data_IF_132930659867
#
_entry.id   IF_132930659867
#
_cell.length_a   1.000
_cell.length_b   1.000
_cell.length_c   1.000
_cell.angle_alpha   90.00
_cell.angle_beta   90.00
_cell.angle_gamma   90.00
#
_symmetry.space_group_name_H-M   'P 1'
#
loop_
_entity.id
_entity.type
_entity.pdbx_description
1 polymer ?
#
# COMPACT_ATOMS: atom_id res chain seq x y z
N UNK A 1 2.75 -14.66 -12.83
CA UNK A 1 3.21 -13.09 -12.23
C UNK A 1 2.11 -11.80 -12.27
N UNK A 2 1.37 -11.44 -11.60
CA UNK A 2 0.02 -10.84 -10.78
C UNK A 2 0.72 -9.56 -11.43
N UNK A 3 -0.61 -8.88 -12.26
CA UNK A 3 -0.71 -7.65 -13.01
C UNK A 3 -0.86 -6.34 -11.89
N UNK A 4 -0.90 -7.20 -10.25
CA UNK A 4 -0.43 -5.72 -9.40
C UNK A 4 0.84 -5.21 -9.57
N UNK A 5 1.92 -6.15 -9.83
CA UNK A 5 3.23 -6.43 -9.56
C UNK A 5 3.95 -4.65 -10.22
N UNK A 6 3.05 -4.28 -10.90
CA UNK A 6 3.53 -3.37 -12.47
C UNK A 6 3.06 -1.73 -12.16
N UNK A 7 2.24 -1.54 -11.06
CA UNK A 7 0.96 -0.49 -11.12
C UNK A 7 2.21 0.26 -9.64
N UNK A 8 2.85 -0.21 -8.99
CA UNK A 8 3.18 0.40 -8.07
C UNK A 8 4.35 1.10 -8.45
N UNK A 9 4.93 0.44 -9.59
CA UNK A 9 6.59 0.78 -9.73
C UNK A 9 5.81 2.12 -11.32
N UNK A 10 4.75 2.10 -11.73
CA UNK A 10 4.17 3.18 -12.66
C UNK A 10 3.93 4.35 -11.74
N UNK A 11 3.67 4.48 -10.33
CA UNK A 11 3.26 5.38 -9.30
C UNK A 11 4.46 6.17 -9.19
N UNK A 12 5.30 4.87 -8.51
CA UNK A 12 6.85 5.41 -7.52
C UNK A 12 7.93 6.17 -8.73
N UNK A 13 7.78 5.82 -10.14
CA UNK A 13 8.71 6.27 -11.00
C UNK A 13 8.23 7.99 -11.35
N UNK A 14 6.49 7.89 -10.62
CA UNK A 14 5.91 9.17 -11.14
C UNK A 14 5.44 9.56 -12.49
N UNK A 15 5.15 8.25 -13.47
CA UNK A 15 4.50 8.21 -15.08
C UNK A 15 3.43 8.89 -15.06
N UNK A 16 3.13 9.42 -16.08
CA UNK A 16 2.03 10.08 -16.38
C UNK A 16 0.99 9.69 -16.86
N UNK A 17 1.63 8.49 -17.31
CA UNK A 17 0.30 7.27 -18.01
C UNK A 17 0.90 6.20 -17.40
N UNK A 18 -0.30 5.38 -17.92
CA UNK A 18 -0.30 4.02 -17.51
C UNK A 18 -1.02 3.11 -18.30
N UNK A 19 -1.33 2.20 -18.19
CA UNK A 19 -1.86 1.00 -19.19
C UNK A 19 -1.99 -0.54 -19.08
N UNK A 20 -2.83 -1.04 -19.88
CA UNK A 20 -2.68 -2.54 -20.35
C UNK A 20 -2.29 -2.69 -21.61
N UNK A 21 -1.39 -4.17 -21.82
CA UNK A 21 -1.54 -4.31 -22.75
C UNK A 21 -2.02 -6.04 -23.23
N UNK A 22 -3.00 -6.35 -24.43
CA UNK A 22 -2.84 -7.63 -24.51
C UNK A 22 -2.18 -7.56 -25.79
N UNK A 23 -1.08 -9.25 -25.53
CA UNK A 23 0.30 -9.61 -26.26
C UNK A 23 -0.62 -11.36 -26.60
N UNK A 24 0.85 -11.34 -27.43
CA UNK A 24 0.59 -13.25 -27.34
C UNK A 24 2.10 -13.91 -26.30
N UNK A 25 1.81 -15.10 -26.23
CA UNK A 25 2.71 -15.53 -25.68
C UNK A 25 3.63 -15.97 -26.30
N UNK A 26 4.73 -15.80 -25.60
CA UNK A 26 5.94 -16.33 -26.56
C UNK A 26 6.94 -17.20 -25.74
N UNK A 27 8.03 -17.57 -25.90
CA UNK A 27 9.12 -18.50 -24.73
C UNK A 27 9.62 -17.24 -23.44
N UNK A 28 9.41 -16.24 -23.92
CA UNK A 28 10.16 -15.42 -23.15
C UNK A 28 8.76 -14.76 -22.03
N UNK A 29 9.35 -13.79 -20.96
CA UNK A 29 8.76 -13.18 -20.13
C UNK A 29 7.92 -12.21 -20.22
N UNK A 30 6.99 -11.35 -20.36
CA UNK A 30 5.66 -10.58 -21.40
C UNK A 30 6.93 -9.83 -22.52
N UNK A 31 7.09 -10.78 -23.38
CA UNK A 31 8.09 -10.58 -24.11
C UNK A 31 7.15 -10.42 -25.94
N UNK A 32 6.01 -11.27 -25.99
CA UNK A 32 5.27 -11.77 -27.36
C UNK A 32 4.76 -10.38 -27.76
N UNK A 33 4.64 -10.56 -29.11
CA UNK A 33 3.98 -9.20 -30.19
C UNK A 33 2.86 -9.06 -29.41
N UNK A 34 2.44 -7.68 -29.32
CA UNK A 34 1.37 -6.71 -28.81
C UNK A 34 0.77 -7.13 -29.76
N UNK A 35 -0.74 -7.49 -29.57
CA UNK A 35 -2.62 -7.33 -30.04
C UNK A 35 -2.88 -6.22 -29.97
N UNK A 36 -3.06 -5.61 -28.21
CA UNK A 36 -4.21 -4.45 -27.87
C UNK A 36 -3.26 -3.63 -27.17
N UNK A 37 -3.59 -2.35 -27.21
CA UNK A 37 -3.10 -1.57 -25.96
C UNK A 37 -4.11 -0.34 -25.91
N UNK A 38 -4.16 -0.41 -24.34
CA UNK A 38 -5.42 0.78 -23.69
C UNK A 38 -4.29 1.79 -23.10
N UNK A 39 -4.53 3.19 -22.97
CA UNK A 39 -3.61 3.86 -22.08
C UNK A 39 -4.66 4.66 -21.65
N UNK A 40 -4.31 5.31 -20.07
CA UNK A 40 -5.24 6.66 -19.21
C UNK A 40 -4.42 7.19 -18.73
N UNK A 41 -4.17 8.66 -18.41
CA UNK A 41 -3.70 9.54 -17.34
C UNK A 41 -3.44 8.85 -16.19
N UNK A 42 -2.65 8.80 -15.29
CA UNK A 42 -2.08 8.49 -13.93
C UNK A 42 -2.50 9.84 -13.16
N UNK A 43 -3.15 9.95 -12.40
CA UNK A 43 -3.66 11.13 -11.41
C UNK A 43 -2.56 11.74 -10.12
N UNK A 44 -2.61 12.78 -9.81
CA UNK A 44 -1.66 13.47 -8.84
C UNK A 44 -2.10 12.32 -7.79
N UNK A 45 -3.20 11.99 -7.56
CA UNK A 45 -3.28 11.20 -5.88
C UNK A 45 -3.90 10.12 -6.45
N UNK A 46 -3.45 9.63 -7.70
CA UNK A 46 -3.60 8.23 -7.63
C UNK A 46 -3.02 6.66 -6.86
N UNK A 47 -3.80 6.25 -6.37
CA UNK A 47 -3.20 4.83 -5.76
C UNK A 47 -3.16 3.64 -6.56
N UNK A 48 -2.21 2.24 -6.58
CA UNK A 48 -2.52 1.30 -7.03
C UNK A 48 -4.07 0.91 -7.20
N UNK A 49 -4.94 0.58 -6.19
CA UNK A 49 -6.35 0.62 -6.20
C UNK A 49 -6.90 1.40 -6.69
N UNK A 50 -6.90 2.33 -6.97
CA UNK A 50 -7.57 3.74 -7.77
C UNK A 50 -7.79 3.28 -9.19
N UNK A 51 -6.05 3.56 -9.82
CA UNK A 51 -5.91 3.24 -10.90
C UNK A 51 -6.55 1.97 -10.91
N UNK A 52 -6.65 0.46 -10.19
CA UNK A 52 -6.51 -0.37 -10.74
C UNK A 52 -8.36 -0.61 -11.15
N UNK A 53 -9.57 0.40 -10.13
CA UNK A 53 -10.64 0.18 -10.33
C UNK A 53 -11.04 1.17 -11.29
N UNK A 54 -10.42 2.62 -11.28
CA UNK A 54 -11.09 3.45 -12.27
C UNK A 54 -10.71 2.84 -13.86
N UNK A 55 -9.72 2.50 -14.18
CA UNK A 55 -9.38 2.32 -15.52
C UNK A 55 -9.09 0.39 -15.60
N UNK A 56 -8.51 0.19 -15.24
CA UNK A 56 -7.17 -1.10 -16.00
C UNK A 56 -8.78 -2.55 -15.56
N UNK A 57 -9.71 -2.35 -14.24
CA UNK A 57 -10.96 -3.30 -14.07
C UNK A 57 -11.87 -3.13 -15.11
N UNK A 58 -12.55 -1.83 -15.49
CA UNK A 58 -13.32 -2.02 -16.41
C UNK A 58 -12.49 -2.11 -18.30
N UNK A 59 -11.61 -1.60 -17.76
CA UNK A 59 -11.06 -1.53 -19.64
C UNK A 59 -10.91 -3.00 -19.83
N UNK A 60 -10.08 -3.86 -19.08
CA UNK A 60 -9.48 -4.89 -18.97
C UNK A 60 -10.80 -6.09 -19.33
N UNK A 61 -11.57 -5.67 -18.94
CA UNK A 61 -12.66 -6.60 -19.50
C UNK A 61 -12.75 -6.72 -20.75
N UNK A 62 -13.27 -5.43 -20.95
CA UNK A 62 -13.74 -4.99 -22.52
C UNK A 62 -12.45 -5.32 -23.76
N UNK A 63 -11.28 -4.99 -23.07
CA UNK A 63 -10.13 -5.27 -23.80
C UNK A 63 -9.95 -6.35 -24.07
N UNK A 64 -10.08 -7.60 -23.66
CA UNK A 64 -9.83 -8.94 -23.58
C UNK A 64 -11.06 -9.48 -24.36
N UNK A 65 -12.52 -9.36 -24.27
CA UNK A 65 -13.06 -9.53 -25.20
C UNK A 65 -13.56 -9.10 -26.47
N UNK A 66 -12.97 -7.70 -26.74
CA UNK A 66 -12.86 -7.67 -28.16
C UNK A 66 -11.43 -8.41 -28.64
N UNK A 67 -10.14 -8.62 -27.93
CA UNK A 67 -9.19 -9.40 -28.52
C UNK A 67 -9.43 -10.72 -29.25
N UNK A 68 -10.54 -11.53 -28.20
CA UNK A 68 -10.78 -12.82 -28.27
C UNK A 68 -11.20 -12.48 -29.53
N UNK A 69 -12.76 -11.57 -29.86
CA UNK A 69 -12.76 -11.40 -31.25
C UNK A 69 -12.11 -11.11 -32.27
N UNK A 70 -11.00 -10.07 -32.29
CA UNK A 70 -10.12 -10.31 -33.06
C UNK A 70 -9.45 -11.58 -33.37
N UNK A 71 -9.08 -12.15 -32.44
CA UNK A 71 -8.42 -13.53 -32.76
C UNK A 71 -9.36 -14.71 -33.68
N UNK A 72 -10.85 -14.42 -33.22
CA UNK A 72 -11.71 -15.23 -33.99
C UNK A 72 -11.87 -15.02 -34.96
N UNK A 73 -12.29 -13.99 -35.63
CA UNK A 73 -11.90 -12.98 -36.98
C UNK A 73 -10.99 -13.04 -37.62
N UNK A 74 -9.78 -13.68 -37.06
CA UNK A 74 -8.50 -13.89 -37.85
C UNK A 74 -8.07 -12.44 -38.06
N UNK A 75 -8.45 -11.28 -37.35
CA UNK A 75 -7.61 -9.89 -37.85
C UNK A 75 -6.49 -9.29 -36.33
N UNK A 76 -6.88 -10.42 -35.70
CA UNK A 76 -6.17 -10.02 -34.74
C UNK A 76 -4.21 -9.49 -34.89
N UNK A 77 -3.64 -8.37 -34.94
CA UNK A 77 -2.14 -7.77 -35.03
C UNK A 77 -1.11 -8.42 -34.06
N UNK A 78 -0.17 -8.50 -34.85
CA UNK A 78 1.19 -8.88 -34.19
C UNK A 78 2.02 -7.79 -34.15
N UNK A 79 2.39 -7.17 -33.48
CA UNK A 79 2.87 -5.96 -33.40
C UNK A 79 4.10 -6.69 -32.44
N UNK A 80 5.51 -6.54 -33.06
CA UNK A 80 6.74 -6.90 -32.23
C UNK A 80 7.12 -5.54 -31.24
N UNK A 81 6.94 -5.82 -29.85
CA UNK A 81 7.62 -5.25 -28.54
C UNK A 81 8.56 -4.24 -28.86
N UNK A 82 9.23 -2.67 -28.76
CA UNK A 82 10.10 -2.53 -28.96
C UNK A 82 10.93 -2.34 -27.53
N UNK A 83 12.19 -3.31 -27.78
CA UNK A 83 13.55 -3.88 -26.96
C UNK A 83 14.04 -2.18 -26.49
N UNK A 84 13.46 -1.32 -27.05
CA UNK A 84 14.17 0.47 -26.20
C UNK A 84 13.16 0.71 -25.52
N UNK A 85 13.90 0.94 -24.05
CA UNK A 85 12.91 1.40 -22.72
C UNK A 85 12.64 0.16 -22.18
N UNK A 86 12.47 -1.07 -22.46
CA UNK A 86 12.06 -2.16 -21.66
C UNK A 86 12.54 -2.12 -20.25
N UNK A 87 11.50 -2.79 -19.46
CA UNK A 87 12.24 -2.24 -17.86
C UNK A 87 11.41 -3.44 -17.22
N UNK A 88 12.52 -3.58 -15.79
CA UNK A 88 11.51 -4.97 -15.43
C UNK A 88 11.62 -4.83 -14.13
N UNK A 89 10.28 -5.06 -13.49
CA UNK A 89 9.97 -4.69 -11.89
C UNK A 89 10.65 -5.68 -11.33
N UNK A 90 11.32 -5.76 -9.82
CA UNK A 90 11.35 -6.55 -9.29
C UNK A 90 10.51 -6.72 -8.25
N UNK A 91 10.57 -8.38 -7.56
CA UNK A 91 9.20 -8.82 -6.93
C UNK A 91 9.45 -8.09 -5.43
N UNK A 92 7.88 -7.53 -5.05
CA UNK A 92 8.26 -6.29 -3.86
C UNK A 92 7.95 -7.45 -2.59
N UNK A 93 8.89 -8.52 -2.34
CA UNK A 93 8.97 -9.44 -1.44
C UNK A 93 10.31 -9.19 -0.15
N UNK A 94 10.68 -7.95 -0.14
CA UNK A 94 11.81 -7.70 0.00
C UNK A 94 11.87 -6.35 1.04
N UNK A 95 11.78 -6.66 2.07
CA UNK A 95 11.71 -5.34 3.31
C UNK A 95 12.37 -4.20 2.89
N UNK A 96 13.28 -3.99 2.53
CA UNK A 96 14.09 -2.83 1.74
C UNK A 96 13.41 -2.21 0.88
N UNK A 97 12.55 -3.12 -0.18
CA UNK A 97 11.75 -1.83 -1.04
C UNK A 97 11.03 -1.20 -0.58
N UNK A 98 10.30 -1.49 1.09
CA UNK A 98 9.47 -0.85 1.45
C UNK A 98 9.89 0.27 2.22
N UNK A 99 10.96 0.32 2.53
CA UNK A 99 11.72 1.50 3.19
C UNK A 99 12.05 2.56 2.30
N UNK A 100 11.30 3.66 3.00
CA UNK A 100 11.05 5.06 2.32
C UNK A 100 12.72 5.56 2.42
N UNK A 101 13.43 6.53 1.56
CA UNK A 101 14.24 7.11 1.15
C UNK A 101 13.77 8.76 1.00
N UNK A 102 14.29 9.18 2.64
CA UNK A 102 13.69 10.39 3.02
C UNK A 102 15.06 11.81 2.14
N UNK A 103 15.95 10.96 1.44
CA UNK A 103 16.72 11.99 0.35
C UNK A 103 15.88 12.34 -0.79
N UNK A 104 14.99 11.98 -1.30
CA UNK A 104 14.11 12.22 -2.25
C UNK A 104 13.07 13.45 -1.97
N UNK A 105 13.00 14.17 -3.29
CA UNK A 105 11.47 15.26 -3.41
C UNK A 105 10.57 15.12 -2.54
N UNK A 106 9.70 16.16 -2.33
CA UNK A 106 8.60 15.74 -1.83
C UNK A 106 7.52 15.07 -2.68
N UNK A 107 8.05 15.45 -4.36
CA UNK A 107 6.88 14.53 -5.01
C UNK A 107 7.22 13.01 -5.15
N UNK A 108 8.58 12.89 -5.23
CA UNK A 108 9.04 11.34 -5.13
C UNK A 108 8.63 10.37 -4.02
N UNK A 109 8.68 11.19 -2.64
CA UNK A 109 8.08 10.93 -1.34
C UNK A 109 6.86 10.79 -1.63
N UNK A 110 5.90 11.15 -1.62
CA UNK A 110 4.33 11.35 -2.29
C UNK A 110 4.24 10.03 -3.45
N UNK A 111 5.02 9.43 -4.55
CA UNK A 111 4.81 9.03 -5.54
C UNK A 111 5.50 7.64 -4.45
N UNK A 112 6.40 7.75 -3.94
CA UNK A 112 6.74 6.24 -3.23
C UNK A 112 5.55 5.76 -1.88
N UNK A 113 5.06 6.39 -1.37
CA UNK A 113 3.61 6.53 -0.30
C UNK A 113 2.39 6.00 -1.28
N UNK A 114 1.95 6.68 -1.90
CA UNK A 114 0.56 6.15 -2.97
C UNK A 114 1.01 5.19 -3.92
N UNK A 115 2.27 4.71 -4.41
CA UNK A 115 2.57 3.49 -5.04
C UNK A 115 2.74 2.53 -4.09
N UNK A 116 3.10 2.51 -2.83
CA UNK A 116 2.91 1.25 -1.49
C UNK A 116 1.54 1.44 -0.83
N UNK A 117 0.58 2.09 -0.92
CA UNK A 117 -0.61 2.08 -0.73
C UNK A 117 -1.69 1.02 -0.43
N UNK A 118 -2.18 1.09 0.83
CA UNK A 118 -2.77 -0.58 0.60
C UNK A 118 -1.50 -1.74 1.54
N UNK A 119 -1.33 -2.03 0.55
CA UNK A 119 0.17 -3.66 0.59
C UNK A 119 0.77 -3.07 -0.50
N UNK A 120 2.14 -3.04 -0.06
CA UNK A 120 3.01 -3.51 1.55
C UNK A 120 2.74 -2.35 2.56
N UNK A 121 3.05 -1.17 2.27
CA UNK A 121 2.99 0.31 2.97
C UNK A 121 4.08 0.51 2.59
N UNK A 122 4.74 1.91 2.54
CA UNK A 122 5.95 2.26 2.86
C UNK A 122 6.34 2.66 4.24
N UNK A 123 7.69 2.14 4.22
CA UNK A 123 7.86 1.88 5.73
C UNK A 123 8.70 2.99 5.82
N UNK A 124 8.59 3.18 7.58
CA UNK A 124 9.84 4.39 7.98
C UNK A 124 9.83 4.03 9.53
N UNK A 125 10.70 4.27 10.02
CA UNK A 125 11.01 4.69 11.62
C UNK A 125 10.94 5.87 12.27
N UNK A 126 9.90 6.03 13.30
CA UNK A 126 9.32 6.85 14.13
C UNK A 126 9.58 6.60 15.56
N UNK A 127 9.47 8.01 16.20
CA UNK A 127 9.61 7.86 17.34
C UNK A 127 8.45 9.30 17.98
N UNK A 128 7.52 8.59 18.45
CA UNK A 128 6.09 9.71 18.97
C UNK A 128 6.87 10.06 20.36
N UNK A 129 6.14 11.43 20.65
CA UNK A 129 6.63 11.81 22.04
C UNK A 129 6.94 11.19 22.87
N UNK A 130 5.89 10.46 23.14
CA UNK A 130 5.35 9.80 24.69
C UNK A 130 5.79 8.36 24.77
N UNK A 131 7.15 8.13 23.69
CA UNK A 131 7.77 6.79 23.38
C UNK A 131 9.62 7.16 23.54
N UNK A 132 10.10 6.21 24.35
CA UNK A 132 11.53 6.12 24.21
C UNK A 132 12.35 5.92 23.30
N UNK A 133 11.52 4.89 22.21
CA UNK A 133 12.46 3.91 21.13
C UNK A 133 11.63 4.38 20.02
N UNK A 134 12.28 4.20 18.78
CA UNK A 134 11.86 4.27 17.98
C UNK A 134 11.07 3.00 17.09
N UNK A 135 10.08 3.20 16.81
CA UNK A 135 9.28 2.05 15.91
C UNK A 135 8.71 2.15 14.50
N UNK A 136 8.79 0.67 14.22
CA UNK A 136 8.10 0.88 12.65
C UNK A 136 6.86 1.08 11.83
N UNK A 137 6.71 2.09 11.56
CA UNK A 137 5.50 2.55 11.09
C UNK A 137 5.39 2.30 9.25
N UNK A 138 4.49 1.94 8.96
CA UNK A 138 3.65 2.00 7.70
C UNK A 138 2.63 3.24 7.78
N UNK A 139 3.30 4.15 6.32
CA UNK A 139 2.53 5.27 5.94
C UNK A 139 1.83 5.13 4.85
N UNK A 140 0.68 5.85 4.76
CA UNK A 140 -0.78 5.22 3.76
C UNK A 140 -1.44 6.70 3.50
N UNK A 141 -2.05 6.61 2.51
CA UNK A 141 -3.08 7.69 1.70
C UNK A 141 -2.24 9.13 1.24
N UNK A 142 -0.75 9.22 1.20
CA UNK A 142 -0.37 10.41 0.84
C UNK A 142 -0.92 11.36 -0.28
N UNK A 143 -0.67 12.86 0.19
CA UNK A 143 -0.74 13.80 -0.65
C UNK A 143 -0.36 15.05 -0.77
N UNK A 144 0.22 15.92 -1.76
CA UNK A 144 1.16 16.77 -1.86
C UNK A 144 0.75 17.71 -1.17
N UNK A 145 1.47 18.69 0.23
CA UNK A 145 0.78 19.74 0.50
C UNK A 145 1.44 21.62 -0.16
N UNK A 146 0.48 22.20 -0.75
CA UNK A 146 1.16 23.25 -0.54
C UNK A 146 0.28 24.56 -0.31
N UNK A 147 0.17 24.35 1.15
CA UNK A 147 -0.36 25.06 2.54
C UNK A 147 0.96 25.79 3.11
N UNK A 148 0.70 26.84 4.09
CA UNK A 148 1.54 26.90 4.94
C UNK A 148 1.69 25.51 5.67
N UNK A 149 2.94 25.57 6.38
CA UNK A 149 3.49 24.90 7.30
C UNK A 149 2.44 24.75 8.43
N UNK A 150 1.61 23.78 9.28
CA UNK A 150 0.36 23.92 9.93
C UNK A 150 1.57 23.99 11.25
N UNK A 151 0.44 24.39 12.35
CA UNK A 151 1.07 24.48 13.53
C UNK A 151 0.81 23.02 14.42
N UNK A 152 1.66 21.92 14.94
CA UNK A 152 1.56 20.88 15.36
C UNK A 152 2.68 20.11 16.25
N UNK A 153 2.51 18.81 16.84
CA UNK A 153 3.42 18.26 17.48
C UNK A 153 4.46 18.30 16.71
N UNK A 154 5.97 17.83 17.00
CA UNK A 154 6.78 17.36 16.50
C UNK A 154 6.93 15.83 16.35
N UNK A 155 7.18 15.04 15.69
CA UNK A 155 7.40 13.98 15.38
C UNK A 155 8.97 12.86 14.92
N UNK A 156 9.63 13.04 15.72
CA UNK A 156 11.38 12.39 15.26
C UNK A 156 10.88 11.20 14.10
N UNK A 157 11.85 11.32 12.79
CA UNK A 157 11.75 10.01 12.11
C UNK A 157 12.72 10.34 12.21
N UNK A 158 13.74 8.76 11.50
CA UNK A 158 14.93 8.34 11.48
C UNK A 158 14.86 8.71 9.88
N UNK A 159 16.23 9.25 10.07
CA UNK A 159 16.83 9.72 8.46
C UNK A 159 16.29 10.99 7.99
N UNK A 160 15.80 11.67 8.78
CA UNK A 160 15.33 12.83 7.94
C UNK A 160 14.69 14.11 9.14
N UNK A 161 14.33 15.16 8.75
CA UNK A 161 13.85 16.45 9.58
C UNK A 161 12.69 15.87 10.06
N UNK A 162 12.38 16.06 11.18
CA UNK A 162 10.84 15.86 12.53
C UNK A 162 9.89 15.92 11.66
N UNK A 163 9.05 15.32 11.37
CA UNK A 163 7.48 15.05 10.94
C UNK A 163 6.75 15.79 11.66
N UNK A 164 5.48 16.65 11.11
CA UNK A 164 4.41 17.53 12.30
C UNK A 164 3.05 16.91 12.11
N UNK A 165 2.45 16.52 13.12
CA UNK A 165 1.10 15.74 13.42
C UNK A 165 0.17 17.35 13.47
N UNK A 166 -0.46 17.09 12.70
CA UNK A 166 -1.60 17.63 12.88
C UNK A 166 -2.97 17.31 12.78
N UNK A 167 -4.12 18.59 12.43
CA UNK A 167 -5.57 18.36 12.55
C UNK A 167 -5.44 16.85 10.95
N UNK A 168 -4.88 17.08 10.04
CA UNK A 168 -5.58 16.92 8.72
C UNK A 168 -4.24 15.16 8.21
N UNK A 169 -3.38 14.97 8.90
CA UNK A 169 -2.45 14.07 9.33
C UNK A 169 -1.17 14.48 9.57
N UNK A 170 -0.18 13.64 9.50
CA UNK A 170 1.11 14.11 9.38
C UNK A 170 2.37 14.08 8.21
N UNK A 171 3.06 15.58 8.39
CA UNK A 171 3.59 16.19 7.28
C UNK A 171 4.78 15.85 7.75
N UNK A 172 5.65 15.38 6.41
CA UNK A 172 6.78 14.95 5.92
C UNK A 172 7.13 15.42 5.14
N UNK A 173 8.36 16.19 5.30
CA UNK A 173 9.60 16.69 4.61
C UNK A 173 10.71 16.23 3.42
N UNK A 174 10.22 16.55 2.13
CA UNK A 174 11.26 16.22 1.23
C UNK A 174 12.61 16.65 1.16
N UNK A 175 13.67 16.05 0.51
CA UNK A 175 14.53 16.98 0.49
C UNK A 175 14.94 18.41 -0.12
N UNK A 176 14.15 18.94 -0.96
CA UNK A 176 13.93 20.01 -1.44
C UNK A 176 13.13 21.33 -0.96
N UNK A 177 12.05 20.78 0.16
CA UNK A 177 11.81 21.51 1.11
C UNK A 177 10.38 21.39 0.58
N UNK A 178 9.95 20.75 0.01
CA UNK A 178 8.39 20.08 -0.13
C UNK A 178 7.58 19.37 0.84
N UNK A 179 6.55 19.48 1.00
CA UNK A 179 5.67 18.74 2.31
C UNK A 179 5.11 17.68 1.57
N UNK A 180 4.71 16.50 2.18
CA UNK A 180 3.84 15.54 1.87
C UNK A 180 3.20 14.88 3.13
N UNK A 181 1.65 14.96 2.75
CA UNK A 181 1.13 14.48 3.84
C UNK A 181 0.11 13.53 4.02
N UNK A 182 0.01 12.77 4.95
CA UNK A 182 -0.12 11.05 5.68
C UNK A 182 -0.78 10.95 6.08
N UNK A 183 -2.18 10.74 5.68
CA UNK A 183 -3.51 10.60 6.55
C UNK A 183 -3.70 9.00 7.19
N UNK A 184 -2.84 8.30 7.24
CA UNK A 184 -3.11 6.83 8.04
C UNK A 184 -1.53 6.53 8.35
N UNK A 185 -1.56 5.87 9.43
CA UNK A 185 -0.26 5.31 9.92
C UNK A 185 -0.24 3.77 10.66
N UNK A 186 0.16 2.90 10.25
CA UNK A 186 0.48 1.91 10.85
C UNK A 186 1.82 1.84 11.41
N UNK A 187 1.20 2.05 13.33
CA UNK A 187 2.28 1.04 14.06
C UNK A 187 2.04 0.18 15.48
N UNK A 188 2.94 -0.76 15.56
CA UNK A 188 2.78 -1.55 16.71
C UNK A 188 1.09 -2.77 15.90
N UNK A 189 1.20 -3.07 14.77
CA UNK A 189 -0.21 -3.64 13.82
C UNK A 189 -1.06 -2.67 13.91
N UNK A 190 -1.38 -1.61 14.18
CA UNK A 190 -2.58 -0.97 13.86
C UNK A 190 -2.42 -0.06 12.99
N UNK A 191 -3.64 -0.01 12.14
CA UNK A 191 -3.69 1.21 11.51
C UNK A 191 -4.37 2.33 12.34
N UNK A 192 -3.95 3.43 12.19
CA UNK A 192 -4.44 4.96 12.79
C UNK A 192 -4.60 5.64 11.81
N UNK A 193 -5.60 6.93 12.20
CA UNK A 193 -5.46 8.05 11.25
C UNK A 193 -3.99 8.65 12.00
N UNK A 194 -3.08 9.80 11.30
CA UNK A 194 -2.05 9.88 11.60
C UNK A 194 -1.90 11.84 12.16
N UNK A 195 -3.40 12.50 12.21
CA UNK A 195 -3.77 13.38 13.63
C UNK A 195 -3.64 12.85 14.95
N UNK A 196 -4.37 11.66 14.83
CA UNK A 196 -4.21 11.03 16.64
C UNK A 196 -3.23 10.21 16.55
N UNK A 197 -1.81 9.96 16.05
CA UNK A 197 -1.29 9.52 16.04
C UNK A 197 -0.19 9.56 17.61
N UNK A 198 -0.07 10.73 18.05
CA UNK A 198 -0.19 10.78 19.08
C UNK A 198 -0.87 10.53 20.54
N UNK A 199 -1.58 10.66 20.48
CA UNK A 199 -3.01 10.19 21.31
C UNK A 199 -3.07 8.89 21.89
N UNK A 200 -1.98 8.75 23.00
CA UNK A 200 -2.49 7.44 23.75
C UNK A 200 -3.62 6.55 23.52
N UNK A 201 -3.90 5.95 22.98
CA UNK A 201 -4.89 4.80 22.79
C UNK A 201 -5.19 4.80 24.45
N UNK A 202 -6.29 5.09 25.06
CA UNK A 202 -6.74 4.80 26.23
C UNK A 202 -7.14 3.10 25.92
N UNK A 203 -5.83 2.12 26.54
CA UNK A 203 -6.48 0.84 27.00
C UNK A 203 -7.37 0.77 27.45
N UNK A 204 -9.07 1.09 27.13
CA UNK A 204 -9.97 0.56 28.04
C UNK A 204 -9.67 -0.87 28.79
N UNK A 205 -9.20 -0.58 30.08
CA UNK A 205 -9.16 -2.00 30.88
C UNK A 205 -10.84 -2.50 31.02
N UNK A 206 -11.51 -3.03 29.99
CA UNK A 206 -12.49 -3.81 29.65
C UNK A 206 -12.33 -4.30 31.20
N UNK A 207 -13.03 -3.52 31.85
CA UNK A 207 -13.79 -4.67 33.07
C UNK A 207 -14.75 -5.87 32.67
N UNK A 208 -14.70 -6.67 32.29
CA UNK A 208 -15.53 -7.92 32.18
C UNK A 208 -16.59 -7.99 33.03
N UNK A 209 -17.35 -8.49 32.57
CA UNK A 209 -18.53 -8.83 33.53
C UNK A 209 -18.24 -10.73 34.09
N UNK A 210 -19.12 -11.46 34.65
CA UNK A 210 -18.54 -12.72 35.29
C UNK A 210 -18.75 -13.23 33.86
N UNK A 211 -19.83 -13.09 32.96
CA UNK A 211 -20.80 -13.64 31.93
C UNK A 211 -19.41 -13.08 30.57
N UNK A 212 -19.18 -12.34 30.10
CA UNK A 212 -18.38 -11.94 29.35
C UNK A 212 -16.68 -12.71 29.56
N UNK A 213 -15.76 -13.50 30.80
CA UNK A 213 -15.60 -13.83 30.99
C UNK A 213 -15.62 -15.36 30.62
N UNK A 214 -16.53 -16.11 30.75
CA UNK A 214 -16.85 -16.99 30.60
C UNK A 214 -16.72 -17.54 28.98
N UNK A 215 -17.40 -16.36 28.01
CA UNK A 215 -17.50 -15.86 26.97
C UNK A 215 -16.07 -16.03 26.29
N UNK A 216 -15.26 -15.44 26.83
CA UNK A 216 -13.54 -14.77 26.06
C UNK A 216 -12.57 -16.12 26.52
N UNK A 217 -13.31 -17.26 27.81
CA UNK A 217 -12.49 -18.66 27.75
C UNK A 217 -12.89 -19.49 26.96
N UNK A 218 -14.26 -19.62 26.31
CA UNK A 218 -15.20 -20.46 24.80
C UNK A 218 -14.77 -19.55 23.77
N UNK A 219 -13.97 -18.51 23.58
CA UNK A 219 -13.33 -17.85 21.94
C UNK A 219 -11.97 -18.32 22.20
N UNK A 220 -11.14 -17.90 23.33
CA UNK A 220 -9.81 -18.57 23.32
C UNK A 220 -9.59 -19.90 22.69
N UNK A 221 -10.44 -21.09 23.79
CA UNK A 221 -10.90 -22.62 23.06
C UNK A 221 -10.80 -22.28 21.74
N UNK A 222 -11.66 -22.16 21.04
CA UNK A 222 -11.62 -21.93 19.73
C UNK A 222 -10.30 -21.14 19.00
N UNK A 223 -9.70 -20.67 18.90
CA UNK A 223 -8.83 -19.86 18.51
C UNK A 223 -7.37 -20.74 18.89
N UNK A 224 -7.51 -21.83 19.83
CA UNK A 224 -6.11 -22.28 20.03
C UNK A 224 -6.46 -23.92 18.97
N UNK A 225 -8.12 -24.24 19.37
CA UNK A 225 -8.00 -25.14 18.33
C UNK A 225 -8.11 -24.78 16.42
N UNK A 226 -8.39 -23.58 16.26
CA UNK A 226 -8.56 -22.88 14.60
C UNK A 226 -6.67 -23.21 14.34
N UNK A 227 -6.08 -22.46 15.50
CA UNK A 227 -4.86 -21.74 15.24
C UNK A 227 -3.51 -22.64 15.48
N UNK A 228 -3.69 -23.36 16.40
CA UNK A 228 -2.96 -24.82 17.05
C UNK A 228 -1.80 -24.05 17.56
N UNK A 229 -1.81 -22.79 18.69
CA UNK A 229 -0.77 -21.87 19.28
C UNK A 229 -1.60 -21.63 20.32
N UNK A 230 -0.67 -21.67 21.80
CA UNK A 230 -0.74 -20.62 22.40
C UNK A 230 -1.69 -19.44 22.21
N UNK A 231 -2.86 -18.78 22.99
CA UNK A 231 -3.24 -17.69 22.46
C UNK A 231 -3.22 -16.97 24.22
N UNK A 232 -2.33 -15.62 23.78
CA UNK A 232 -2.25 -14.31 24.69
C UNK A 232 -3.25 -13.34 24.08
N UNK A 233 -3.16 -12.72 25.30
CA UNK A 233 -4.18 -11.48 24.95
C UNK A 233 -3.83 -10.31 24.15
N UNK A 234 -2.72 -10.62 22.87
CA UNK A 234 -2.14 -9.58 21.99
C UNK A 234 -2.15 -10.74 21.05
N UNK A 235 -2.23 -11.77 21.01
CA UNK A 235 -2.66 -12.55 19.49
C UNK A 235 -3.29 -12.46 18.72
N UNK A 236 -2.55 -11.38 17.21
CA UNK A 236 -3.46 -11.72 16.27
C UNK A 236 -4.01 -12.75 15.48
N UNK A 237 -5.36 -13.42 15.25
CA UNK A 237 -5.70 -13.95 14.75
C UNK A 237 -5.39 -14.36 13.25
N UNK A 238 -5.45 -12.99 12.21
CA UNK A 238 -5.05 -13.46 11.04
C UNK A 238 -3.01 -13.29 10.80
N UNK A 239 -2.88 -12.82 11.18
CA UNK A 239 -1.20 -12.55 11.69
C UNK A 239 -0.38 -13.96 12.05
N UNK A 240 -1.34 -14.60 12.77
CA UNK A 240 -1.60 -15.84 13.10
C UNK A 240 -1.73 -16.91 12.47
N UNK A 241 -2.04 -16.93 11.05
CA UNK A 241 -2.58 -17.64 9.82
C UNK A 241 -3.75 -18.24 9.91
N UNK A 242 -4.59 -17.54 10.66
CA UNK A 242 -6.69 -18.04 10.53
C UNK A 242 -6.59 -16.97 8.96
N UNK A 243 -7.61 -17.72 8.34
CA UNK A 243 -8.31 -17.20 6.70
C UNK A 243 -9.50 -16.70 7.51
N UNK A 244 -10.17 -16.15 6.40
CA UNK A 244 -11.94 -15.66 6.45
C UNK A 244 -12.67 -16.66 6.88
N UNK A 245 -12.53 -17.86 6.20
CA UNK A 245 -13.39 -19.19 6.25
C UNK A 245 -13.10 -19.44 7.85
N UNK A 246 -12.33 -19.19 8.61
CA UNK A 246 -12.29 -19.78 10.09
C UNK A 246 -13.23 -19.24 10.75
N UNK A 247 -13.52 -17.73 10.33
CA UNK A 247 -14.20 -16.70 11.40
C UNK A 247 -15.77 -17.07 11.19
N UNK A 248 -16.18 -17.80 9.85
CA UNK A 248 -17.21 -18.26 9.92
C UNK A 248 -18.11 -19.87 10.39
N UNK A 249 -17.14 -20.63 10.51
CA UNK A 249 -17.54 -22.19 11.37
C UNK A 249 -17.87 -21.97 12.74
#
# INVERSE_FOLDING_TARGET
MGANELLFRTLICGDKRAGLSIFWADDGLDTGPILLQEECDVLEDDTVDTLYKRFLYPIGVSAVARAVDMVADGTAPKVTQSEKGATYDPMLNKPDLQKINFEKTGVELHNFIRGMDSVPGASCQLRLPNNEEFQEALLFGSSLWKGAVPIGREVEIRGTTAGIIHDGGLLLCGSDGDYVNVKRVKVAGRIKNASTLDQQTKQLQLEYTAEEKEQLEEVRDIWEAILSIDIEDDTDFFASGAGSMDVVR
#
